data_IF_777998544721
#
_entry.id   IF_777998544721
#
_cell.length_a   1.000
_cell.length_b   1.000
_cell.length_c   1.000
_cell.angle_alpha   90.00
_cell.angle_beta   90.00
_cell.angle_gamma   90.00
#
_symmetry.space_group_name_H-M   'P 1'
#
loop_
_entity.id
_entity.type
_entity.pdbx_description
1 polymer ?
#
# COMPACT_ATOMS: atom_id res chain seq x y z
N UNK A 1 -2.89 5.33 61.69
CA UNK A 1 -3.87 4.53 61.22
C UNK A 1 -5.19 5.04 60.27
N UNK A 2 -5.08 5.16 59.22
CA UNK A 2 -6.17 5.68 58.57
C UNK A 2 -5.33 5.27 56.49
N UNK A 3 -5.93 3.78 56.41
CA UNK A 3 -5.65 2.85 55.40
C UNK A 3 -6.13 3.43 53.83
N UNK A 4 -5.68 4.21 53.01
CA UNK A 4 -6.37 4.25 51.96
C UNK A 4 -6.35 2.97 51.16
N UNK A 5 -7.62 2.56 50.74
CA UNK A 5 -7.83 1.38 49.75
C UNK A 5 -8.02 2.24 48.39
N UNK A 6 -7.43 1.42 47.63
CA UNK A 6 -7.54 1.41 46.06
C UNK A 6 -8.51 0.79 45.83
N UNK A 7 -9.39 1.31 44.29
CA UNK A 7 -9.96 1.16 44.00
C UNK A 7 -9.43 0.50 42.53
N UNK A 8 -9.31 -0.43 42.29
CA UNK A 8 -8.41 -1.28 41.03
C UNK A 8 -9.91 -2.21 40.46
N UNK A 9 -10.30 -1.51 39.33
CA UNK A 9 -11.33 -2.43 38.66
C UNK A 9 -11.27 -3.00 37.29
N UNK A 10 -10.56 -4.03 37.54
CA UNK A 10 -9.89 -5.38 36.78
C UNK A 10 -11.18 -5.82 36.71
N UNK A 11 -12.21 -6.15 35.67
CA UNK A 11 -12.83 -7.12 35.74
C UNK A 11 -12.57 -8.34 34.39
N UNK A 12 -12.38 -9.43 34.95
CA UNK A 12 -12.35 -10.33 33.44
C UNK A 12 -13.21 -10.45 32.93
N UNK A 13 -13.53 -10.62 31.85
CA UNK A 13 -14.41 -11.02 30.97
C UNK A 13 -14.29 -12.40 30.99
N UNK A 14 -15.54 -12.74 31.61
CA UNK A 14 -15.74 -14.20 31.72
C UNK A 14 -17.06 -14.35 30.77
N UNK A 15 -16.84 -15.18 29.83
CA UNK A 15 -17.58 -15.26 29.39
C UNK A 15 -18.35 -17.10 29.66
N UNK A 16 -19.64 -17.56 29.88
CA UNK A 16 -20.26 -18.55 30.21
C UNK A 16 -21.30 -19.03 28.82
N UNK A 17 -21.07 -19.96 28.29
CA UNK A 17 -22.56 -20.36 27.81
C UNK A 17 -23.27 -20.79 28.69
N UNK A 18 -24.83 -20.38 28.48
CA UNK A 18 -25.68 -21.26 27.92
C UNK A 18 -27.06 -19.95 27.91
N UNK A 19 -27.56 -20.00 26.51
CA UNK A 19 -28.67 -19.44 26.27
C UNK A 19 -29.34 -18.11 26.97
N UNK A 20 -28.17 -16.78 26.89
CA UNK A 20 -28.40 -15.36 26.79
C UNK A 20 -27.61 -14.99 25.76
N UNK A 21 -28.51 -14.16 25.25
CA UNK A 21 -27.36 -12.97 23.96
C UNK A 21 -27.08 -12.28 24.58
N UNK A 22 -26.10 -12.42 24.57
CA UNK A 22 -24.39 -11.64 25.01
C UNK A 22 -24.63 -10.69 24.36
N UNK A 23 -24.80 -9.08 24.28
CA UNK A 23 -24.63 -8.31 23.97
C UNK A 23 -23.61 -8.38 23.31
N UNK A 24 -23.56 -8.03 21.89
CA UNK A 24 -22.24 -8.31 20.65
C UNK A 24 -21.14 -7.31 21.68
N UNK A 25 -20.45 -7.94 22.05
CA UNK A 25 -19.31 -7.11 22.72
C UNK A 25 -18.47 -6.53 21.75
N UNK A 26 -18.69 -5.02 21.38
CA UNK A 26 -18.21 -4.38 20.79
C UNK A 26 -16.63 -4.36 20.03
N UNK A 27 -16.41 -5.20 19.04
CA UNK A 27 -14.91 -5.25 18.99
C UNK A 27 -14.36 -3.83 19.11
N UNK A 28 -12.95 -3.84 19.67
CA UNK A 28 -12.11 -2.35 20.00
C UNK A 28 -10.60 -3.09 19.78
N UNK A 29 -10.47 -3.42 18.78
CA UNK A 29 -9.17 -3.98 17.84
C UNK A 29 -8.28 -3.02 17.43
N UNK A 30 -7.13 -3.35 17.13
CA UNK A 30 -6.19 -1.70 17.40
C UNK A 30 -4.75 -2.39 16.26
N UNK A 31 -4.56 -1.82 15.49
CA UNK A 31 -2.93 -1.89 14.96
C UNK A 31 -2.00 -1.28 15.77
N UNK A 32 -0.75 -1.96 16.05
CA UNK A 32 0.33 -0.75 16.59
C UNK A 32 1.60 -0.75 15.04
N UNK A 33 1.87 1.00 15.16
CA UNK A 33 2.83 0.97 13.93
C UNK A 33 3.88 1.97 14.32
N UNK A 34 5.38 1.51 14.02
CA UNK A 34 6.34 2.71 14.27
C UNK A 34 7.20 2.37 13.10
N UNK A 35 8.10 4.00 13.01
CA UNK A 35 9.01 4.21 12.03
C UNK A 35 9.91 4.64 13.29
N UNK A 36 11.49 4.89 12.41
CA UNK A 36 12.35 5.63 12.83
C UNK A 36 12.25 7.00 12.69
N UNK A 37 12.84 7.44 13.76
CA UNK A 37 13.32 9.07 13.88
C UNK A 37 14.74 9.19 14.08
N UNK A 38 15.27 9.49 13.01
CA UNK A 38 17.05 9.74 12.83
C UNK A 38 17.59 11.46 12.98
N UNK A 39 18.19 11.44 14.16
CA UNK A 39 18.72 12.56 13.61
C UNK A 39 20.40 12.84 13.85
N UNK A 40 20.46 13.59 13.13
CA UNK A 40 22.51 14.03 13.03
C UNK A 40 22.44 15.26 13.43
N UNK A 41 23.15 15.26 14.61
CA UNK A 41 23.98 16.52 15.22
C UNK A 41 25.44 16.81 14.42
N UNK A 42 25.70 17.79 13.59
CA UNK A 42 27.14 17.72 13.27
C UNK A 42 27.71 19.09 14.24
N UNK A 43 28.86 19.05 14.26
CA UNK A 43 29.26 19.90 15.26
C UNK A 43 29.86 20.88 14.05
N UNK A 44 30.06 22.24 14.15
CA UNK A 44 30.40 23.64 13.40
C UNK A 44 31.49 23.21 13.11
N UNK A 45 32.55 22.87 14.15
CA UNK A 45 34.11 22.34 13.32
C UNK A 45 34.33 21.07 13.89
N UNK A 46 34.51 20.11 13.28
CA UNK A 46 34.65 18.65 13.91
C UNK A 46 36.00 18.79 14.18
N UNK A 47 36.53 17.74 15.43
CA UNK A 47 37.40 17.67 15.64
C UNK A 47 37.51 15.99 16.32
N UNK A 48 39.24 15.94 16.63
CA UNK A 48 39.09 14.42 17.47
C UNK A 48 38.19 14.22 18.72
N UNK A 49 38.06 15.29 19.31
CA UNK A 49 36.98 15.55 20.71
C UNK A 49 35.83 15.75 20.52
N UNK A 50 35.24 16.17 19.08
CA UNK A 50 33.93 16.57 18.60
C UNK A 50 33.58 15.93 17.29
N UNK A 51 33.27 14.40 17.09
CA UNK A 51 32.51 14.06 15.87
C UNK A 51 30.69 14.22 16.08
N UNK A 52 30.78 13.91 14.63
CA UNK A 52 28.94 13.89 14.49
C UNK A 52 28.40 13.05 15.53
N UNK A 53 26.84 13.17 16.09
CA UNK A 53 26.51 13.12 16.96
C UNK A 53 25.31 11.95 15.92
N UNK A 54 24.67 10.74 15.79
CA UNK A 54 23.76 10.37 15.46
C UNK A 54 22.92 9.99 16.59
N UNK A 55 21.97 10.53 16.42
CA UNK A 55 20.82 9.99 17.78
C UNK A 55 19.58 9.05 16.18
N UNK A 56 19.35 8.17 17.01
CA UNK A 56 18.30 6.46 16.40
C UNK A 56 17.93 6.33 16.79
N UNK A 57 16.20 6.86 17.11
CA UNK A 57 14.93 6.21 17.66
C UNK A 57 14.07 6.28 17.24
N UNK A 58 12.79 5.40 17.72
CA UNK A 58 11.67 4.58 17.48
C UNK A 58 10.84 5.36 17.39
N UNK A 59 9.81 5.61 16.91
CA UNK A 59 8.49 6.22 17.52
C UNK A 59 7.08 5.46 17.00
N UNK A 60 6.13 5.27 17.65
CA UNK A 60 5.37 4.66 17.56
C UNK A 60 3.82 4.91 18.04
N UNK A 61 2.78 4.20 17.03
CA UNK A 61 1.48 4.99 17.24
C UNK A 61 0.18 3.33 17.36
N UNK A 62 -0.84 3.79 17.66
CA UNK A 62 -1.68 2.75 17.69
C UNK A 62 -2.34 3.37 16.78
N UNK A 63 -3.49 2.46 16.13
CA UNK A 63 -4.96 3.13 15.14
C UNK A 63 -5.60 2.00 15.36
N UNK A 64 -7.02 2.52 15.77
CA UNK A 64 -8.05 1.76 15.99
C UNK A 64 -8.47 0.99 14.67
N UNK A 65 -9.08 -0.17 14.90
CA UNK A 65 -9.77 -0.97 14.11
C UNK A 65 -11.06 -0.02 13.07
N UNK A 66 -11.18 -0.03 12.30
CA UNK A 66 -12.79 0.66 11.73
C UNK A 66 -13.27 -0.55 11.74
N UNK A 67 -12.81 -1.87 11.25
CA UNK A 67 -13.75 -3.20 10.80
C UNK A 67 -13.93 -4.04 12.13
N UNK A 68 -15.24 -4.18 12.20
CA UNK A 68 -15.43 -5.40 13.52
C UNK A 68 -14.81 -7.13 12.43
N UNK A 69 -13.06 -7.30 13.68
CA UNK A 69 -12.35 -8.43 13.25
C UNK A 69 -12.97 -9.64 13.95
N UNK A 70 -13.62 -9.72 14.92
CA UNK A 70 -14.34 -10.48 16.06
C UNK A 70 -14.73 -12.62 15.46
N UNK A 71 -14.82 -12.17 14.22
CA UNK A 71 -15.41 -13.00 13.50
C UNK A 71 -13.70 -13.96 12.68
N UNK A 72 -13.16 -13.11 12.85
CA UNK A 72 -11.66 -13.75 12.05
C UNK A 72 -10.65 -15.06 12.91
N UNK A 73 -10.61 -15.88 12.58
CA UNK A 73 -10.07 -16.92 13.35
C UNK A 73 -8.52 -16.40 13.74
N UNK A 74 -7.82 -16.88 14.83
CA UNK A 74 -6.65 -16.48 15.52
C UNK A 74 -6.00 -17.87 14.76
N UNK A 75 -6.37 -19.11 14.96
CA UNK A 75 -6.40 -20.67 14.52
C UNK A 75 -5.76 -20.64 13.09
N UNK A 76 -4.64 -21.02 12.65
CA UNK A 76 -4.18 -21.24 11.72
C UNK A 76 -5.19 -21.92 10.58
N UNK A 77 -6.20 -21.14 9.55
CA UNK A 77 -6.78 -22.41 8.40
C UNK A 77 -5.64 -23.64 8.63
N UNK A 78 -6.72 -24.96 8.68
CA UNK A 78 -6.34 -26.28 8.31
C UNK A 78 -6.61 -26.05 6.73
N UNK A 79 -5.77 -25.84 5.99
CA UNK A 79 -5.66 -26.30 4.36
C UNK A 79 -4.70 -26.87 4.06
N UNK A 80 -5.26 -28.38 2.66
CA UNK A 80 -4.84 -28.95 1.92
C UNK A 80 -3.37 -28.90 2.30
N UNK A 81 -2.53 -30.34 1.90
CA UNK A 81 -0.74 -29.46 2.07
C UNK A 81 -0.19 -29.57 0.37
N UNK A 82 -1.01 -29.24 -0.35
CA UNK A 82 -0.70 -28.77 -1.65
C UNK A 82 -1.14 -27.14 -2.26
N UNK A 83 0.09 -26.61 -2.00
CA UNK A 83 -0.14 -24.98 -2.35
C UNK A 83 -0.55 -25.06 -3.89
N UNK A 84 -1.79 -24.22 -4.00
CA UNK A 84 -1.83 -23.95 -5.49
C UNK A 84 -0.94 -22.49 -5.71
N UNK A 85 0.08 -22.54 -6.41
CA UNK A 85 1.03 -21.71 -6.70
C UNK A 85 0.84 -20.58 -7.82
N UNK A 86 -0.64 -21.16 -8.64
CA UNK A 86 -1.43 -20.19 -9.90
C UNK A 86 -1.53 -19.03 -8.40
N UNK A 87 -2.46 -19.48 -7.42
CA UNK A 87 -3.50 -18.32 -6.33
C UNK A 87 -2.23 -17.12 -6.25
N UNK A 88 -1.33 -17.31 -5.91
CA UNK A 88 -0.38 -16.22 -5.28
C UNK A 88 0.17 -15.21 -6.75
N UNK A 89 0.20 -15.55 -8.14
CA UNK A 89 1.03 -15.17 -9.30
C UNK A 89 -0.71 -14.37 -9.83
N UNK A 90 -0.44 -13.38 -11.09
CA UNK A 90 -1.51 -12.66 -11.58
C UNK A 90 -2.06 -13.91 -12.50
N UNK A 91 -3.23 -13.81 -12.25
CA UNK A 91 -3.95 -13.89 -13.22
C UNK A 91 -4.78 -13.20 -14.35
N UNK A 92 -5.59 -14.40 -15.53
CA UNK A 92 -6.13 -13.13 -16.38
C UNK A 92 -7.73 -12.10 -15.85
N UNK A 93 -7.69 -12.65 -14.92
CA UNK A 93 -9.09 -11.89 -13.72
C UNK A 93 -8.67 -11.10 -13.38
N UNK A 94 -7.47 -11.30 -12.78
CA UNK A 94 -6.79 -9.81 -11.92
C UNK A 94 -6.13 -8.90 -12.87
N UNK A 95 -6.12 -9.48 -14.21
CA UNK A 95 -5.13 -8.68 -15.33
C UNK A 95 -6.69 -7.49 -15.34
N UNK A 96 -7.83 -8.17 -15.69
CA UNK A 96 -9.10 -7.70 -16.16
C UNK A 96 -9.53 -6.92 -14.87
N UNK A 97 -9.79 -6.86 -13.92
CA UNK A 97 -9.83 -6.40 -12.86
C UNK A 97 -9.03 -5.08 -12.64
N UNK A 98 -7.76 -5.05 -12.57
CA UNK A 98 -6.96 -3.93 -12.78
C UNK A 98 -7.44 -3.32 -13.71
N UNK A 99 -7.16 -3.69 -15.25
CA UNK A 99 -7.89 -2.72 -16.08
C UNK A 99 -8.97 -2.08 -15.76
N UNK A 100 -9.93 -2.75 -15.44
CA UNK A 100 -11.38 -2.03 -15.04
C UNK A 100 -11.05 -1.06 -14.27
N UNK A 101 -10.55 -0.82 -12.89
CA UNK A 101 -10.42 -0.17 -11.93
C UNK A 101 -9.09 0.76 -12.55
N UNK A 102 -8.54 0.63 -13.15
CA UNK A 102 -7.66 2.15 -14.24
C UNK A 102 -8.71 2.76 -14.94
N UNK A 103 -9.66 1.89 -15.65
CA UNK A 103 -10.48 2.67 -16.51
C UNK A 103 -11.50 3.80 -15.55
N UNK A 104 -11.89 3.32 -14.20
CA UNK A 104 -11.96 4.65 -13.86
C UNK A 104 -11.58 5.53 -13.76
N UNK A 105 -10.12 5.22 -12.78
CA UNK A 105 -9.08 6.44 -12.89
C UNK A 105 -9.02 7.13 -13.78
N UNK A 106 -8.74 6.62 -15.07
CA UNK A 106 -8.98 7.35 -16.74
C UNK A 106 -9.89 8.17 -16.68
N UNK A 107 -11.28 7.87 -16.21
CA UNK A 107 -12.68 9.03 -16.01
C UNK A 107 -12.08 9.34 -15.61
N UNK A 108 -12.02 9.36 -14.37
CA UNK A 108 -11.78 10.79 -13.40
C UNK A 108 -10.90 11.62 -13.79
N UNK A 109 -9.30 11.35 -14.43
CA UNK A 109 -8.47 12.02 -15.23
C UNK A 109 -9.24 12.89 -16.47
N UNK A 110 -9.97 12.50 -17.11
CA UNK A 110 -10.96 12.96 -18.48
C UNK A 110 -12.06 14.14 -17.93
N UNK A 111 -12.94 14.09 -16.68
CA UNK A 111 -13.20 14.63 -16.39
C UNK A 111 -12.97 15.77 -15.64
N UNK A 112 -11.82 15.61 -14.82
CA UNK A 112 -10.77 16.53 -13.96
C UNK A 112 -10.42 18.02 -14.97
N UNK A 113 -10.10 17.12 -16.01
CA UNK A 113 -8.89 17.71 -17.43
C UNK A 113 -9.70 18.29 -18.53
N UNK A 114 -10.39 18.05 -18.92
CA UNK A 114 -11.07 18.30 -20.42
C UNK A 114 -12.81 18.45 -20.18
N UNK A 115 -13.08 20.14 -20.45
CA UNK A 115 -14.15 20.79 -20.42
C UNK A 115 -15.48 19.88 -21.05
N UNK A 116 -14.94 19.08 -21.80
CA UNK A 116 -16.62 18.22 -22.65
C UNK A 116 -17.36 17.31 -21.48
N UNK A 117 -15.58 16.50 -20.74
CA UNK A 117 -16.00 15.46 -20.15
C UNK A 117 -16.46 16.23 -18.60
N UNK A 118 -15.62 17.12 -18.33
CA UNK A 118 -16.30 17.88 -16.71
C UNK A 118 -18.07 18.34 -16.96
N UNK A 119 -18.52 18.84 -18.24
CA UNK A 119 -19.70 19.25 -18.58
C UNK A 119 -20.87 18.48 -18.61
N UNK A 120 -20.23 17.09 -18.70
CA UNK A 120 -20.83 16.26 -19.42
C UNK A 120 -21.30 14.99 -18.58
N UNK A 121 -20.41 14.65 -17.61
CA UNK A 121 -20.19 13.43 -16.75
C UNK A 121 -19.37 13.64 -15.23
N UNK A 122 -19.57 14.64 -15.05
CA UNK A 122 -19.17 15.37 -13.39
C UNK A 122 -20.28 14.71 -12.45
N UNK A 123 -21.34 14.62 -12.60
CA UNK A 123 -22.49 14.38 -12.24
C UNK A 123 -22.41 12.24 -12.14
N UNK A 124 -21.61 11.87 -13.03
CA UNK A 124 -21.75 10.43 -13.48
C UNK A 124 -21.02 9.36 -13.41
N UNK A 125 -19.41 10.20 -13.22
CA UNK A 125 -18.21 9.69 -12.85
C UNK A 125 -18.04 8.86 -11.50
N UNK A 126 -17.21 7.66 -11.32
CA UNK A 126 -17.15 7.27 -10.10
C UNK A 126 -16.16 7.58 -9.23
N UNK A 127 -16.03 8.37 -8.57
CA UNK A 127 -14.58 8.74 -7.75
C UNK A 127 -14.39 8.26 -6.67
N UNK A 128 -14.81 6.83 -5.88
CA UNK A 128 -15.11 6.33 -5.34
C UNK A 128 -15.47 4.21 -5.92
N UNK A 129 -14.22 3.67 -5.93
CA UNK A 129 -14.29 2.48 -6.67
C UNK A 129 -14.70 1.75 -4.68
N UNK A 130 -16.04 0.95 -5.15
CA UNK A 130 -16.99 1.03 -4.10
C UNK A 130 -16.36 -0.20 -3.83
N UNK A 131 -16.32 -1.16 -2.77
CA UNK A 131 -16.03 -2.39 -1.85
C UNK A 131 -16.52 -2.70 -0.76
N UNK A 132 -16.38 -4.25 -0.22
CA UNK A 132 -17.10 -4.37 0.90
C UNK A 132 -17.39 -3.79 2.31
N UNK A 133 -15.88 -2.44 2.46
CA UNK A 133 -15.67 -1.65 3.78
C UNK A 133 -15.90 -0.61 3.27
N UNK A 134 -16.04 0.11 2.38
CA UNK A 134 -16.16 1.72 1.85
C UNK A 134 -17.02 2.48 3.10
N UNK A 135 -17.67 1.70 3.49
CA UNK A 135 -18.54 3.03 4.32
C UNK A 135 -17.87 2.83 5.86
N UNK A 136 -17.12 2.24 7.02
CA UNK A 136 -16.02 1.83 7.19
C UNK A 136 -15.17 2.92 7.22
N UNK A 137 -14.08 2.47 6.15
CA UNK A 137 -12.76 3.20 5.35
C UNK A 137 -13.00 4.34 4.78
N UNK A 138 -14.36 5.53 4.74
CA UNK A 138 -14.82 6.55 4.49
C UNK A 138 -14.55 7.02 6.03
N UNK A 139 -14.24 6.86 7.26
CA UNK A 139 -14.65 7.43 8.24
C UNK A 139 -12.57 7.45 8.55
N UNK A 140 -12.77 8.66 9.42
CA UNK A 140 -11.16 9.32 9.96
C UNK A 140 -10.89 8.68 10.78
N UNK A 141 -9.81 8.01 10.69
CA UNK A 141 -8.98 7.08 11.42
C UNK A 141 -8.73 7.52 12.94
N UNK A 142 -9.20 6.97 14.00
CA UNK A 142 -8.34 7.10 15.64
C UNK A 142 -7.31 6.86 15.77
N UNK A 143 -6.09 7.52 16.13
CA UNK A 143 -4.65 6.99 16.34
C UNK A 143 -4.44 7.73 17.58
N UNK A 144 -3.45 7.23 18.42
CA UNK A 144 -3.05 7.53 19.77
C UNK A 144 -2.08 7.41 19.64
N UNK A 145 -0.98 8.61 19.88
CA UNK A 145 0.60 8.27 19.76
C UNK A 145 0.80 7.62 20.86
N UNK A 146 1.77 6.86 21.33
CA UNK A 146 2.34 6.23 21.96
C UNK A 146 3.92 6.80 22.39
N UNK A 147 4.30 7.72 21.88
CA UNK A 147 5.45 8.21 22.00
C UNK A 147 6.78 7.16 21.37
N UNK A 148 7.65 8.06 21.54
CA UNK A 148 9.69 7.72 21.36
C UNK A 148 10.37 7.09 22.35
N UNK A 149 10.19 5.89 21.76
CA UNK A 149 11.69 5.48 22.62
C UNK A 149 13.13 5.24 22.11
N UNK A 150 13.93 6.28 23.11
CA UNK A 150 14.99 6.22 22.61
C UNK A 150 16.45 5.34 22.55
N UNK A 151 15.74 4.00 21.49
CA UNK A 151 16.80 3.12 21.58
C UNK A 151 16.18 2.65 19.89
N UNK A 152 17.44 2.03 19.06
CA UNK A 152 17.23 2.09 17.51
C UNK A 152 16.58 0.66 17.52
N UNK A 153 16.46 0.22 16.27
CA UNK A 153 15.79 -1.14 15.71
C UNK A 153 17.27 -1.46 14.82
N UNK A 154 18.18 -0.76 14.71
CA UNK A 154 19.74 -1.33 14.44
C UNK A 154 19.99 -2.20 14.67
N UNK A 155 20.00 -2.17 16.37
CA UNK A 155 20.47 -3.21 16.98
C UNK A 155 19.35 -4.27 17.34
N UNK A 156 19.14 -5.45 17.48
CA UNK A 156 18.65 -6.59 17.86
C UNK A 156 18.32 -6.59 20.11
N UNK A 157 19.17 -5.78 20.60
CA UNK A 157 18.94 -5.59 21.82
C UNK A 157 18.32 -4.52 22.44
N UNK A 158 18.36 -3.18 21.41
CA UNK A 158 17.64 -2.05 21.36
C UNK A 158 16.14 -2.39 21.24
N UNK A 159 16.19 -3.25 20.01
CA UNK A 159 14.85 -3.46 19.73
C UNK A 159 14.25 -3.88 20.07
N UNK A 160 14.09 -4.94 20.44
CA UNK A 160 13.97 -6.22 22.18
C UNK A 160 13.32 -5.31 23.13
N UNK A 161 13.98 -4.45 23.37
CA UNK A 161 13.60 -3.50 24.46
C UNK A 161 12.24 -2.33 23.77
N UNK A 162 12.57 -2.12 22.69
CA UNK A 162 11.38 -1.27 22.14
C UNK A 162 10.16 -2.63 22.04
N UNK A 163 10.24 -3.55 21.69
CA UNK A 163 8.89 -4.80 21.40
C UNK A 163 8.50 -4.73 22.91
N UNK A 164 9.41 -5.09 23.97
CA UNK A 164 9.05 -4.99 25.21
C UNK A 164 7.88 -4.68 26.19
N UNK A 165 8.13 -2.95 25.26
CA UNK A 165 7.34 -1.59 25.64
C UNK A 165 6.03 -2.03 24.95
N UNK A 166 6.35 -2.68 23.91
CA UNK A 166 4.47 -2.55 23.06
C UNK A 166 3.90 -3.58 23.78
N UNK A 167 4.66 -4.79 23.81
CA UNK A 167 3.79 -6.02 24.61
C UNK A 167 3.30 -5.54 25.35
N UNK A 168 3.27 -4.34 26.44
CA UNK A 168 2.53 -4.13 27.42
C UNK A 168 1.15 -3.77 26.59
N UNK A 169 0.62 -3.68 25.57
CA UNK A 169 -0.30 -2.96 25.16
C UNK A 169 -1.69 -4.16 24.66
N UNK A 170 -0.40 -5.30 24.23
CA UNK A 170 -0.97 -6.54 24.08
C UNK A 170 -2.37 -6.92 24.53
N UNK A 171 -3.85 -7.13 24.10
CA UNK A 171 -4.92 -7.70 25.11
C UNK A 171 -4.52 -9.27 25.43
N UNK A 172 -5.13 -9.42 26.33
CA UNK A 172 -4.57 -11.04 26.98
C UNK A 172 -6.50 -11.68 27.05
N UNK A 173 -6.43 -12.91 26.46
CA UNK A 173 -7.74 -13.54 26.47
C UNK A 173 -7.25 -14.85 27.39
N UNK A 174 -8.19 -15.29 28.53
CA UNK A 174 -8.17 -16.44 28.80
C UNK A 174 -9.06 -17.49 27.95
N UNK A 175 -8.49 -18.53 27.87
CA UNK A 175 -9.02 -19.73 26.72
C UNK A 175 -8.86 -21.01 27.66
N UNK A 176 -9.98 -21.95 27.64
CA UNK A 176 -9.68 -23.34 28.26
C UNK A 176 -9.02 -23.81 26.90
N UNK A 177 -7.75 -24.47 27.64
CA UNK A 177 -7.61 -25.52 26.90
C UNK A 177 -7.18 -26.91 27.41
N UNK A 178 -8.09 -27.94 27.10
CA UNK A 178 -7.94 -29.35 28.00
C UNK A 178 -8.30 -29.30 29.33
N UNK A 179 -9.40 -28.54 30.12
CA UNK A 179 -9.87 -28.37 31.16
C UNK A 179 -9.16 -27.74 31.89
N UNK A 180 -7.75 -26.85 31.28
CA UNK A 180 -7.30 -25.53 32.32
C UNK A 180 -7.39 -24.48 31.63
N UNK A 181 -7.53 -23.44 32.70
CA UNK A 181 -7.75 -22.18 32.12
C UNK A 181 -5.94 -21.56 31.76
N UNK A 182 -5.93 -21.03 30.43
CA UNK A 182 -4.89 -20.31 29.94
C UNK A 182 -4.78 -18.83 29.50
N UNK A 183 -4.03 -18.21 30.09
CA UNK A 183 -3.81 -17.02 29.34
C UNK A 183 -2.92 -16.83 28.29
N UNK A 184 -3.80 -16.38 27.43
CA UNK A 184 -3.18 -16.08 25.54
C UNK A 184 -3.06 -15.32 24.72
N UNK A 185 -2.48 -14.50 24.18
CA UNK A 185 -2.51 -13.33 23.96
C UNK A 185 -2.64 -12.87 22.98
N UNK A 186 -3.88 -12.42 22.68
CA UNK A 186 -4.14 -11.42 21.31
C UNK A 186 -3.39 -11.38 20.23
N UNK A 187 -3.32 -11.32 19.19
CA UNK A 187 -2.61 -10.81 18.06
C UNK A 187 -2.34 -9.51 17.83
N UNK A 188 -2.02 -8.45 17.70
CA UNK A 188 -2.18 -7.31 16.95
C UNK A 188 -1.07 -6.94 16.12
N UNK A 189 -1.16 -6.90 15.19
CA UNK A 189 -0.21 -6.31 13.81
C UNK A 189 0.58 -5.38 14.63
N UNK A 190 2.23 -5.73 13.98
CA UNK A 190 3.28 -4.30 14.72
C UNK A 190 3.05 -4.08 12.77
N UNK A 191 2.90 -2.75 12.77
CA UNK A 191 3.81 -2.32 11.30
C UNK A 191 4.73 -1.92 11.03
N UNK A 192 5.85 -1.96 10.10
CA UNK A 192 6.71 -0.95 10.17
C UNK A 192 7.46 -1.09 8.43
N UNK A 193 8.38 -0.71 8.27
CA UNK A 193 9.02 -0.88 6.56
C UNK A 193 9.28 -2.39 6.42
N UNK A 194 9.89 -2.45 5.32
CA UNK A 194 10.45 -3.79 5.13
C UNK A 194 11.52 -4.29 6.19
N UNK A 195 12.11 -3.57 6.82
CA UNK A 195 13.39 -3.67 7.61
C UNK A 195 12.80 -3.95 9.58
N UNK A 196 12.17 -2.86 9.47
CA UNK A 196 11.41 -3.32 10.92
C UNK A 196 10.49 -4.34 11.14
N UNK A 197 9.44 -4.78 10.00
CA UNK A 197 9.32 -6.03 10.02
C UNK A 197 10.24 -7.24 10.29
N UNK A 198 11.37 -6.94 9.33
CA UNK A 198 12.43 -8.33 9.46
C UNK A 198 12.97 -8.43 10.70
N UNK A 199 13.37 -7.09 11.38
CA UNK A 199 13.74 -7.16 12.49
C UNK A 199 12.78 -7.67 13.41
N UNK A 200 11.43 -7.53 13.74
CA UNK A 200 10.56 -7.82 14.68
C UNK A 200 10.06 -9.37 14.30
N UNK A 201 10.38 -10.15 12.85
CA UNK A 201 10.45 -11.72 13.21
C UNK A 201 11.63 -11.99 13.58
N UNK A 202 12.84 -11.71 13.43
CA UNK A 202 14.86 -12.02 13.68
C UNK A 202 14.73 -11.92 15.62
N UNK A 203 13.72 -10.87 15.93
CA UNK A 203 13.86 -10.66 17.39
C UNK A 203 12.82 -11.69 18.17
N UNK A 204 11.76 -11.93 17.30
CA UNK A 204 10.65 -13.02 17.92
C UNK A 204 11.72 -15.27 18.14
N UNK A 205 12.31 -14.83 16.36
CA UNK A 205 12.93 -15.98 16.56
C UNK A 205 14.29 -16.38 17.62
N UNK A 206 14.87 -15.19 18.28
CA UNK A 206 15.71 -14.92 19.37
C UNK A 206 15.47 -15.70 20.42
N UNK A 207 13.71 -15.53 20.80
CA UNK A 207 13.51 -15.63 21.86
C UNK A 207 12.32 -16.36 21.51
N UNK A 208 12.10 -17.17 20.88
CA UNK A 208 11.51 -18.56 20.14
C UNK A 208 11.25 -19.41 21.81
N UNK A 209 12.21 -19.78 22.11
CA UNK A 209 12.82 -21.02 23.64
C UNK A 209 12.23 -20.18 24.59
N UNK A 210 11.64 -18.86 24.87
CA UNK A 210 11.09 -17.99 26.20
C UNK A 210 10.21 -18.84 26.71
N UNK A 211 9.91 -19.05 28.29
CA UNK A 211 8.76 -19.76 28.94
C UNK A 211 7.67 -18.97 28.99
N UNK A 212 7.64 -17.92 28.34
CA UNK A 212 6.56 -17.25 28.68
C UNK A 212 5.54 -16.89 27.04
N UNK A 213 4.80 -16.67 26.79
CA UNK A 213 3.81 -15.91 25.52
C UNK A 213 4.40 -14.55 25.52
N UNK A 214 4.30 -13.94 26.69
CA UNK A 214 5.09 -12.47 26.56
C UNK A 214 6.36 -12.32 26.45
N UNK A 215 7.20 -12.88 26.61
CA UNK A 215 8.80 -12.93 26.08
C UNK A 215 9.07 -13.43 24.89
N UNK A 216 8.22 -14.60 24.16
CA UNK A 216 8.47 -14.79 23.04
C UNK A 216 7.64 -13.69 22.09
N UNK A 217 7.54 -12.33 22.70
CA UNK A 217 6.44 -12.20 21.87
C UNK A 217 5.36 -12.02 20.69
N UNK A 218 4.39 -12.80 21.04
CA UNK A 218 3.43 -14.28 20.39
C UNK A 218 2.27 -13.15 20.16
N UNK A 219 1.66 -12.31 20.66
CA UNK A 219 1.00 -11.38 20.73
C UNK A 219 1.25 -10.15 19.43
N UNK A 220 2.71 -9.62 18.85
CA UNK A 220 2.83 -9.11 18.23
C UNK A 220 3.20 -9.91 16.86
N UNK A 221 2.32 -9.42 15.78
CA UNK A 221 2.34 -9.91 14.53
C UNK A 221 3.16 -9.05 13.18
N UNK A 222 4.55 -9.43 12.65
CA UNK A 222 4.78 -8.00 12.30
C UNK A 222 4.07 -8.20 10.63
N UNK A 223 4.01 -7.06 10.38
CA UNK A 223 3.70 -6.27 8.72
C UNK A 223 4.42 -6.05 8.01
N UNK A 224 4.35 -5.70 7.02
CA UNK A 224 5.09 -4.39 6.29
C UNK A 224 4.08 -3.53 6.30
N UNK A 225 4.33 -2.43 6.39
CA UNK A 225 3.30 -0.78 5.92
C UNK A 225 3.57 -0.70 4.32
N UNK A 226 2.62 -0.38 3.79
CA UNK A 226 2.76 0.24 2.01
C UNK A 226 3.07 0.96 1.08
N UNK A 227 3.77 2.58 2.46
CA UNK A 227 4.14 3.41 1.94
C UNK A 227 5.60 3.21 1.19
N UNK A 228 6.93 1.87 1.92
CA UNK A 228 8.09 1.91 1.06
C UNK A 228 7.81 1.17 0.50
N UNK A 229 6.51 -0.04 0.13
CA UNK A 229 6.60 -0.39 -0.90
C UNK A 229 5.97 0.33 -2.14
N UNK A 230 5.55 1.72 -2.13
CA UNK A 230 4.94 2.68 -3.04
C UNK A 230 6.21 2.73 -3.51
N UNK A 231 7.42 3.39 -2.61
CA UNK A 231 8.14 3.76 -3.41
C UNK A 231 9.30 3.38 -3.70
N UNK A 232 9.20 2.40 -3.20
CA UNK A 232 10.17 1.27 -4.11
C UNK A 232 9.31 0.95 -5.37
N UNK A 233 8.03 0.59 -5.18
CA UNK A 233 7.15 0.21 -6.77
C UNK A 233 7.72 1.65 -8.07
N UNK A 234 7.80 3.55 -7.41
CA UNK A 234 8.35 4.31 -7.84
C UNK A 234 9.35 4.23 -8.30
N UNK A 235 10.57 3.44 -7.68
CA UNK A 235 12.14 3.45 -7.83
C UNK A 235 12.04 2.19 -8.95
N UNK A 236 11.77 1.36 -9.67
CA UNK A 236 11.44 0.66 -10.26
C UNK A 236 10.88 1.33 -11.30
N UNK A 237 9.91 1.73 -11.70
CA UNK A 237 9.12 2.69 -12.47
C UNK A 237 10.49 3.76 -13.12
N UNK A 238 11.05 4.49 -12.30
CA UNK A 238 11.83 5.28 -12.52
C UNK A 238 13.28 5.00 -13.34
N UNK A 239 13.59 4.13 -12.31
CA UNK A 239 14.94 3.38 -13.24
C UNK A 239 14.17 2.51 -14.65
N UNK A 240 13.37 2.43 -15.21
CA UNK A 240 12.74 1.84 -16.32
C UNK A 240 12.55 3.30 -17.15
N UNK A 241 11.83 4.29 -16.86
CA UNK A 241 11.36 5.21 -17.62
C UNK A 241 12.68 6.45 -17.74
N UNK A 242 12.85 6.99 -16.76
CA UNK A 242 13.79 8.00 -16.49
C UNK A 242 15.18 7.45 -16.66
N UNK A 243 15.78 8.08 -17.78
CA UNK A 243 17.75 8.62 -18.15
C UNK A 243 17.50 10.14 -18.31
N UNK A 244 18.77 10.71 -17.60
CA UNK A 244 19.44 11.62 -18.17
C UNK A 244 19.57 11.94 -19.43
N UNK A 245 20.63 11.23 -19.84
CA UNK A 245 20.60 11.37 -21.50
C UNK A 245 19.34 11.34 -22.41
N UNK A 246 18.55 11.02 -22.05
CA UNK A 246 17.46 11.35 -23.00
C UNK A 246 16.58 12.44 -23.30
N UNK A 247 17.35 13.22 -22.91
CA UNK A 247 17.19 15.08 -22.87
C UNK A 247 16.41 15.51 -24.08
N UNK A 248 17.37 14.92 -25.52
CA UNK A 248 16.54 15.36 -26.68
C UNK A 248 15.67 14.41 -26.91
N UNK A 249 15.17 13.28 -26.52
CA UNK A 249 14.35 12.26 -26.72
C UNK A 249 12.70 12.87 -26.36
N UNK A 250 12.03 13.50 -27.26
CA UNK A 250 10.82 14.04 -26.69
C UNK A 250 9.61 13.30 -26.26
N UNK A 251 9.18 13.70 -25.18
CA UNK A 251 8.15 12.63 -24.63
C UNK A 251 8.60 12.13 -23.49
N UNK A 252 9.92 12.07 -23.32
CA UNK A 252 10.29 11.28 -22.02
C UNK A 252 10.50 11.64 -21.04
N UNK A 253 10.59 11.17 -20.12
CA UNK A 253 10.25 11.90 -18.11
C UNK A 253 11.75 12.87 -18.16
N UNK A 254 12.46 12.79 -18.65
CA UNK A 254 13.67 13.61 -18.45
C UNK A 254 13.31 14.86 -19.74
N UNK A 255 12.56 14.75 -21.02
CA UNK A 255 12.87 15.57 -21.57
C UNK A 255 11.55 17.12 -21.02
N UNK A 256 10.80 16.21 -19.99
CA UNK A 256 9.75 16.78 -19.77
C UNK A 256 9.91 17.68 -19.21
N UNK A 257 10.70 17.04 -17.79
CA UNK A 257 10.40 17.77 -16.43
C UNK A 257 11.79 18.70 -16.89
N UNK A 258 12.44 18.85 -17.52
CA UNK A 258 13.16 20.22 -18.42
C UNK A 258 12.56 20.94 -19.18
N UNK A 259 11.52 20.72 -20.20
CA UNK A 259 10.50 21.58 -20.68
C UNK A 259 9.67 22.40 -19.46
N UNK A 260 8.89 21.54 -18.88
CA UNK A 260 8.26 22.40 -17.69
C UNK A 260 8.75 22.86 -16.44
N UNK A 261 10.21 22.71 -16.48
CA UNK A 261 10.98 23.58 -15.30
C UNK A 261 10.77 23.01 -13.97
N UNK A 262 10.90 21.47 -13.79
CA UNK A 262 10.48 21.00 -12.77
C UNK A 262 11.90 20.46 -12.26
N UNK A 263 12.58 21.47 -11.36
CA UNK A 263 14.19 20.93 -11.06
C UNK A 263 14.04 20.34 -9.65
N UNK A 264 13.00 20.47 -8.97
CA UNK A 264 13.12 19.60 -7.75
C UNK A 264 12.65 17.80 -7.96
N UNK A 265 12.49 17.34 -9.18
CA UNK A 265 12.29 16.53 -9.55
C UNK A 265 13.72 15.58 -9.88
N UNK A 266 14.17 14.92 -8.31
CA UNK A 266 15.37 14.56 -8.57
C UNK A 266 15.73 12.66 -9.85
N UNK A 267 16.82 12.65 -9.64
CA UNK A 267 17.09 11.25 -10.24
C UNK A 267 16.96 10.00 -9.95
N UNK A 268 16.96 9.92 -8.17
CA UNK A 268 16.60 9.51 -7.13
C UNK A 268 15.41 9.46 -6.51
N UNK A 269 13.98 8.66 -6.71
CA UNK A 269 12.90 9.26 -6.08
C UNK A 269 13.28 9.21 -4.78
N UNK A 270 14.13 8.23 -3.97
CA UNK A 270 13.31 8.07 -2.74
C UNK A 270 14.38 9.41 -1.93
N UNK A 271 14.91 10.30 -2.85
CA UNK A 271 15.49 11.50 -2.33
C UNK A 271 14.33 13.10 -2.30
N UNK A 272 13.49 12.25 -3.02
CA UNK A 272 12.09 13.66 -2.82
C UNK A 272 11.04 12.71 -3.50
N UNK A 273 10.19 12.18 -3.00
CA UNK A 273 9.30 10.90 -3.28
C UNK A 273 8.15 11.65 -3.76
N UNK A 274 7.47 12.96 -3.12
CA UNK A 274 6.33 13.33 -3.42
C UNK A 274 6.93 14.67 -4.57
N UNK A 275 7.80 15.08 -4.96
CA UNK A 275 8.46 15.33 -6.05
C UNK A 275 8.44 14.66 -7.28
N UNK A 276 8.63 13.88 -6.75
CA UNK A 276 8.38 12.81 -8.36
C UNK A 276 7.65 11.82 -8.46
N UNK A 277 6.70 11.21 -7.66
CA UNK A 277 5.43 11.24 -7.53
C UNK A 277 4.57 12.09 -8.18
N UNK A 278 4.43 13.32 -7.75
CA UNK A 278 3.50 14.19 -8.26
C UNK A 278 3.85 14.86 -10.16
N UNK A 279 4.95 14.53 -10.34
CA UNK A 279 5.68 14.83 -12.07
C UNK A 279 5.24 13.09 -12.46
N UNK A 280 5.26 11.86 -12.01
CA UNK A 280 4.90 10.83 -12.94
C UNK A 280 3.20 11.29 -12.55
N UNK A 281 2.72 11.33 -12.21
CA UNK A 281 1.15 11.64 -11.89
C UNK A 281 0.60 12.32 -13.12
N UNK A 282 1.44 13.68 -13.22
CA UNK A 282 1.17 14.68 -13.95
C UNK A 282 1.91 14.18 -15.85
N UNK A 283 2.45 13.70 -15.58
CA UNK A 283 3.09 12.82 -16.99
C UNK A 283 2.48 11.90 -17.61
N UNK A 284 1.53 11.09 -16.80
CA UNK A 284 0.75 9.91 -17.05
C UNK A 284 -0.68 10.53 -17.39
N UNK A 285 -1.40 11.45 -16.57
CA UNK A 285 -2.18 12.21 -16.63
C UNK A 285 -2.00 13.02 -18.29
N UNK A 286 -1.24 13.85 -18.56
CA UNK A 286 -1.13 14.26 -20.08
C UNK A 286 -0.91 13.49 -20.99
N UNK A 287 -0.38 11.40 -20.80
CA UNK A 287 -0.18 10.94 -21.57
C UNK A 287 -1.68 10.29 -22.05
N UNK A 288 -2.60 9.94 -20.93
CA UNK A 288 -3.79 9.27 -20.91
C UNK A 288 -4.73 10.84 -22.08
N UNK A 289 -4.57 11.79 -21.62
CA UNK A 289 -5.47 13.41 -22.36
C UNK A 289 -5.20 13.36 -23.45
N UNK A 290 -3.44 12.80 -23.81
CA UNK A 290 -3.10 12.85 -25.59
C UNK A 290 -4.11 11.51 -26.38
N UNK A 291 -3.85 10.56 -25.72
CA UNK A 291 -5.10 9.21 -26.06
C UNK A 291 -6.47 9.87 -26.78
N UNK A 292 -6.75 10.26 -24.99
CA UNK A 292 -8.21 10.55 -25.60
C UNK A 292 -8.67 11.41 -26.33
N UNK A 293 -7.64 12.88 -26.64
CA UNK A 293 -8.02 13.71 -27.72
C UNK A 293 -7.66 13.48 -29.02
N UNK A 294 -6.85 11.99 -29.28
CA UNK A 294 -6.38 11.60 -30.57
C UNK A 294 -7.63 10.56 -31.06
N UNK A 295 -7.95 9.50 -30.02
CA UNK A 295 -9.69 9.35 -30.44
C UNK A 295 -10.71 10.31 -30.60
N UNK A 296 -10.91 10.94 -29.82
CA UNK A 296 -11.87 11.97 -30.44
C UNK A 296 -11.64 13.19 -30.71
N UNK A 297 -10.51 12.95 -32.11
CA UNK A 297 -9.88 13.75 -33.06
C UNK A 297 -9.87 15.58 -32.19
N UNK A 298 -9.62 15.41 -31.32
CA UNK A 298 -9.84 17.05 -30.70
C UNK A 298 -8.58 17.88 -31.49
N UNK A 299 -8.17 18.83 -31.51
CA UNK A 299 -7.49 20.00 -31.74
C UNK A 299 -6.59 20.25 -30.86
N UNK A 300 -7.55 20.81 -29.46
CA UNK A 300 -6.88 21.01 -28.54
C UNK A 300 -7.94 20.71 -27.01
N UNK A 301 -7.11 20.90 -25.63
CA UNK A 301 -8.36 20.16 -24.51
C UNK A 301 -9.33 20.59 -24.68
N UNK A 302 -9.27 21.90 -24.91
CA UNK A 302 -11.04 22.77 -24.51
C UNK A 302 -11.51 22.48 -25.84
N UNK A 303 -11.53 21.58 -26.84
CA UNK A 303 -11.94 21.78 -28.17
C UNK A 303 -12.78 20.33 -28.13
N UNK A 304 -14.01 20.61 -28.61
CA UNK A 304 -15.43 20.08 -28.74
C UNK A 304 -14.70 18.47 -29.61
N UNK A 305 -14.99 17.18 -28.86
CA UNK A 305 -15.12 15.97 -29.77
C UNK A 305 -15.54 16.59 -31.18
N UNK A 306 -14.72 16.16 -32.46
CA UNK A 306 -14.83 16.19 -33.73
C UNK A 306 -15.68 15.03 -34.23
N UNK A 307 -15.68 14.11 -33.61
CA UNK A 307 -16.26 12.66 -33.80
C UNK A 307 -17.92 13.35 -34.47
N UNK A 308 -18.41 12.83 -35.84
CA UNK A 308 -19.96 12.99 -36.11
C UNK A 308 -21.19 12.77 -35.18
N UNK A 309 -21.03 11.85 -34.29
CA UNK A 309 -21.86 11.86 -33.37
C UNK A 309 -21.58 11.62 -32.00
N UNK A 310 -20.99 12.09 -30.86
CA UNK A 310 -20.81 11.24 -29.82
C UNK A 310 -22.44 10.65 -29.28
N UNK A 311 -23.07 10.00 -28.68
CA UNK A 311 -24.08 9.51 -28.30
C UNK A 311 -23.69 8.78 -26.70
N UNK A 312 -23.73 10.09 -25.96
CA UNK A 312 -23.64 10.16 -24.72
C UNK A 312 -24.51 9.84 -23.81
N UNK A 313 -25.90 9.29 -24.19
CA UNK A 313 -26.42 8.88 -23.93
C UNK A 313 -27.43 10.17 -22.69
N UNK A 314 -28.74 9.81 -22.27
CA UNK A 314 -29.47 11.28 -21.51
C UNK A 314 -29.44 11.50 -20.14
N UNK A 315 -29.65 10.21 -19.50
CA UNK A 315 -29.72 9.04 -18.70
C UNK A 315 -28.17 9.52 -17.70
N UNK A 316 -28.51 9.67 -16.30
CA UNK A 316 -27.10 9.64 -15.55
C UNK A 316 -26.44 8.28 -15.81
N UNK A 317 -27.08 7.16 -15.63
CA UNK A 317 -26.92 5.82 -15.80
C UNK A 317 -26.25 5.49 -17.44
N UNK A 318 -26.74 6.12 -18.46
CA UNK A 318 -26.38 5.86 -19.97
C UNK A 318 -24.64 6.46 -19.86
N UNK A 319 -25.13 8.07 -18.93
CA UNK A 319 -23.49 8.67 -19.46
C UNK A 319 -22.22 7.78 -18.39
N UNK A 320 -22.64 7.17 -17.22
CA UNK A 320 -21.88 6.43 -16.83
C UNK A 320 -21.16 5.51 -17.00
N UNK A 321 -22.02 4.64 -18.06
CA UNK A 321 -21.93 3.79 -18.74
C UNK A 321 -20.32 3.86 -19.99
N UNK A 322 -20.99 5.02 -20.73
CA UNK A 322 -20.76 5.33 -21.50
C UNK A 322 -19.01 5.97 -21.16
N UNK A 323 -18.98 6.61 -20.31
CA UNK A 323 -17.39 7.55 -20.10
C UNK A 323 -16.87 5.98 -19.52
N UNK A 324 -17.38 5.39 -18.87
CA UNK A 324 -16.23 3.88 -18.06
C UNK A 324 -15.96 3.22 -19.55
N UNK A 325 -16.63 2.56 -20.61
CA UNK A 325 -16.22 2.20 -21.59
C UNK A 325 -15.39 2.80 -22.53
N UNK A 326 -15.61 3.76 -22.93
CA UNK A 326 -14.41 4.77 -23.22
C UNK A 326 -13.25 4.71 -22.47
N UNK A 327 -13.15 4.49 -21.07
CA UNK A 327 -11.87 4.71 -20.24
C UNK A 327 -11.40 3.43 -20.46
N UNK A 328 -12.22 2.16 -20.56
CA UNK A 328 -11.62 0.91 -20.53
C UNK A 328 -11.38 0.76 -22.24
N UNK A 329 -11.47 1.19 -22.76
CA UNK A 329 -11.10 1.13 -24.17
C UNK A 329 -9.84 1.46 -23.86
N UNK A 330 -9.59 3.21 -23.46
CA UNK A 330 -8.27 3.81 -23.37
C UNK A 330 -7.11 2.93 -22.70
N UNK A 331 -7.92 2.06 -21.59
CA UNK A 331 -6.79 1.48 -20.68
C UNK A 331 -6.86 0.24 -21.18
N UNK A 332 -7.40 -0.47 -22.11
CA UNK A 332 -7.13 -2.06 -22.71
C UNK A 332 -6.21 -1.94 -23.63
N UNK A 333 -6.20 -1.13 -24.32
CA UNK A 333 -5.16 -0.76 -25.87
C UNK A 333 -3.71 -0.29 -25.40
N UNK A 334 -4.22 0.73 -24.06
CA UNK A 334 -2.79 1.23 -23.80
C UNK A 334 -1.60 0.92 -22.67
N UNK A 335 -2.76 -0.17 -21.97
CA UNK A 335 -1.87 -0.45 -20.42
C UNK A 335 -1.65 -2.23 -21.01
N UNK A 336 -0.72 -2.47 -20.46
CA UNK A 336 0.43 -3.86 -20.67
C UNK A 336 0.68 -4.14 -19.81
N UNK A 337 0.34 -4.60 -18.66
CA UNK A 337 0.65 -5.51 -17.17
C UNK A 337 1.72 -6.08 -17.67
N UNK A 338 2.48 -6.84 -18.36
CA UNK A 338 3.08 -7.69 -18.92
C UNK A 338 4.42 -7.19 -18.98
N UNK A 339 4.66 -5.31 -19.55
CA UNK A 339 5.85 -4.77 -19.44
C UNK A 339 7.01 -5.49 -18.80
N UNK A 340 7.15 -5.93 -17.91
CA UNK A 340 8.02 -6.07 -16.53
C UNK A 340 8.42 -7.76 -17.14
N UNK A 341 7.73 -8.72 -17.83
CA UNK A 341 8.31 -9.78 -17.60
C UNK A 341 9.30 -10.40 -18.76
N UNK A 342 9.49 -9.78 -19.85
CA UNK A 342 10.08 -9.60 -20.70
C UNK A 342 11.65 -8.69 -21.33
N UNK A 343 12.37 -9.60 -21.43
CA UNK A 343 13.39 -8.77 -22.68
C UNK A 343 12.40 -8.58 -23.79
N UNK A 344 11.73 -7.39 -23.57
CA UNK A 344 10.95 -6.90 -25.23
C UNK A 344 12.28 -6.56 -26.24
N UNK A 345 12.23 -7.30 -27.35
CA UNK A 345 13.03 -7.00 -28.20
C UNK A 345 12.11 -5.58 -28.92
N UNK A 346 12.40 -4.55 -28.17
CA UNK A 346 11.99 -3.42 -28.98
C UNK A 346 11.78 -3.22 -30.44
N UNK A 347 11.13 -2.99 -30.83
CA UNK A 347 11.21 -2.98 -32.45
C UNK A 347 11.88 -1.31 -32.71
N UNK A 348 12.67 -1.40 -33.47
CA UNK A 348 13.55 0.02 -33.30
C UNK A 348 12.86 1.14 -33.97
N UNK A 349 11.68 0.50 -34.91
CA UNK A 349 10.93 1.66 -35.74
C UNK A 349 10.47 2.42 -35.15
N UNK A 350 10.05 1.77 -33.79
CA UNK A 350 8.47 1.93 -33.14
C UNK A 350 8.56 2.80 -31.42
N UNK A 351 10.13 3.14 -30.85
CA UNK A 351 10.18 3.19 -29.63
C UNK A 351 9.66 4.31 -28.93
N UNK A 352 9.27 5.47 -29.69
CA UNK A 352 8.43 6.33 -29.14
C UNK A 352 7.02 6.29 -28.67
N UNK A 353 6.16 5.06 -29.57
CA UNK A 353 4.96 4.76 -29.30
C UNK A 353 4.90 3.53 -28.26
N UNK A 354 5.85 2.93 -27.95
CA UNK A 354 6.56 1.83 -27.04
C UNK A 354 6.51 2.29 -25.54
N UNK A 355 7.01 3.39 -25.61
CA UNK A 355 7.70 3.97 -24.24
C UNK A 355 6.60 4.69 -23.95
N UNK A 356 5.34 5.31 -24.62
CA UNK A 356 4.22 5.83 -24.55
C UNK A 356 3.49 4.75 -23.64
N UNK A 357 3.16 3.62 -24.52
CA UNK A 357 2.58 2.86 -23.97
C UNK A 357 2.70 2.09 -22.41
N UNK A 358 4.37 2.29 -21.84
CA UNK A 358 5.14 1.86 -21.08
C UNK A 358 4.67 2.97 -20.12
N UNK A 359 4.87 3.93 -20.29
CA UNK A 359 4.60 5.47 -19.41
C UNK A 359 3.34 5.30 -19.16
N UNK A 360 2.16 4.99 -19.92
CA UNK A 360 0.70 5.22 -19.50
C UNK A 360 0.64 3.77 -18.58
N UNK A 361 1.30 2.43 -19.13
CA UNK A 361 1.15 0.79 -18.42
C UNK A 361 1.61 1.14 -17.06
N UNK A 362 3.21 1.98 -16.59
CA UNK A 362 3.74 2.13 -15.10
C UNK A 362 2.72 3.31 -14.43
N UNK A 363 2.17 4.13 -15.13
CA UNK A 363 1.72 5.32 -14.43
C UNK A 363 0.63 4.56 -13.80
N UNK A 364 -0.21 4.36 -14.63
CA UNK A 364 -1.94 4.04 -13.95
C UNK A 364 -1.73 2.72 -13.22
N UNK A 365 -0.67 1.99 -13.03
CA UNK A 365 -0.48 1.12 -12.04
C UNK A 365 0.14 1.66 -10.87
N UNK A 366 0.55 2.37 -10.92
CA UNK A 366 1.25 3.29 -9.76
C UNK A 366 0.22 4.03 -9.41
N UNK A 367 -0.48 4.47 -9.82
CA UNK A 367 -2.22 5.41 -9.54
C UNK A 367 -2.89 4.20 -8.52
N UNK A 368 -3.53 2.65 -9.54
CA UNK A 368 -4.16 1.87 -8.95
C UNK A 368 -4.12 1.53 -8.00
N UNK A 369 -2.48 1.14 -7.50
CA UNK A 369 -1.75 0.59 -6.20
C UNK A 369 -2.07 2.11 -4.90
N UNK A 370 -1.46 3.04 -5.62
CA UNK A 370 -2.24 4.50 -4.83
C UNK A 370 -3.53 4.84 -4.01
N UNK A 371 -3.92 4.35 -5.42
CA UNK A 371 -5.54 4.51 -4.83
C UNK A 371 -6.20 3.71 -4.27
N UNK A 372 -5.83 2.32 -4.46
CA UNK A 372 -6.44 1.05 -3.45
C UNK A 372 -5.65 1.44 -1.93
N UNK A 373 -4.86 1.39 -1.65
CA UNK A 373 -4.20 2.27 -0.38
C UNK A 373 -5.32 3.35 0.47
N UNK A 374 -5.48 4.63 -0.57
CA UNK A 374 -6.36 5.46 0.32
C UNK A 374 -8.13 5.07 0.12
N UNK A 375 -8.69 4.27 -0.71
CA UNK A 375 -10.16 4.13 -0.07
C UNK A 375 -9.55 3.32 0.64
N UNK A 376 -8.86 2.25 1.41
CA UNK A 376 -8.78 1.03 2.10
C UNK A 376 -9.23 -0.51 1.41
N UNK A 377 -8.99 -0.61 -0.14
CA UNK A 377 -9.12 -1.39 -0.35
C UNK A 377 -8.14 -2.81 -0.51
N UNK A 378 -8.55 -3.33 0.26
CA UNK A 378 -7.86 -4.72 0.70
C UNK A 378 -7.31 -5.50 -0.05
N UNK A 379 -8.54 -5.71 -1.45
CA UNK A 379 -8.38 -7.05 -2.51
C UNK A 379 -8.26 -6.10 -3.44
N UNK A 380 -7.84 -5.02 -4.00
CA UNK A 380 -7.13 -4.00 -4.99
C UNK A 380 -5.82 -4.09 -4.48
N UNK A 381 -5.27 -4.02 -3.61
CA UNK A 381 -4.39 -3.31 -2.51
C UNK A 381 -3.31 -5.49 -3.54
N UNK A 382 -4.11 -6.17 -2.44
CA UNK A 382 -3.62 -7.53 -2.61
C UNK A 382 -3.54 -7.79 -4.54
N UNK A 383 -4.39 -7.66 -5.35
CA UNK A 383 -3.82 -7.65 -6.32
C UNK A 383 -3.27 -7.41 -7.00
N UNK A 384 -2.54 -6.18 -6.57
CA UNK A 384 -1.49 -4.92 -7.16
C UNK A 384 -0.40 -6.13 -6.74
N UNK A 385 -0.27 -6.86 -5.10
CA UNK A 385 0.77 -7.25 -4.68
C UNK A 385 1.25 -8.69 -5.34
N UNK A 386 0.56 -9.31 -6.45
CA UNK A 386 0.72 -10.06 -7.39
C UNK A 386 1.44 -9.79 -8.73
N UNK A 387 1.32 -8.68 -9.26
CA UNK A 387 2.20 -7.93 -10.21
C UNK A 387 3.46 -7.21 -9.54
N UNK A 388 3.74 -6.73 -8.22
CA UNK A 388 4.62 -6.15 -8.38
C UNK A 388 5.19 -7.29 -7.22
N UNK A 389 5.58 -8.57 -6.87
CA UNK A 389 5.93 -10.11 -6.36
C UNK A 389 6.87 -9.87 -7.85
N UNK A 390 6.43 -9.94 -8.89
CA UNK A 390 7.67 -10.37 -9.89
C UNK A 390 8.35 -9.22 -10.82
N UNK A 391 7.89 -8.22 -10.34
CA UNK A 391 8.66 -6.66 -10.63
C UNK A 391 9.55 -6.56 -9.40
N UNK A 392 9.62 -6.69 -8.40
CA UNK A 392 10.47 -6.77 -7.39
C UNK A 392 11.70 -8.14 -7.47
N UNK A 393 11.24 -9.37 -7.96
CA UNK A 393 11.89 -10.71 -8.35
C UNK A 393 13.08 -9.89 -9.87
N UNK A 394 12.18 -9.19 -10.58
CA UNK A 394 12.89 -9.12 -11.95
C UNK A 394 13.87 -7.89 -11.80
N UNK A 395 13.70 -6.63 -10.49
CA UNK A 395 14.52 -5.85 -11.05
C UNK A 395 15.75 -6.03 -9.25
N UNK A 396 15.31 -6.88 -8.80
CA UNK A 396 16.84 -7.09 -7.46
C UNK A 396 16.32 -6.82 -6.20
N UNK A 397 14.82 -6.22 -6.12
CA UNK A 397 14.44 -6.12 -4.80
C UNK A 397 14.31 -7.11 -4.00
N UNK A 398 14.71 -7.98 -3.74
CA UNK A 398 14.72 -9.11 -3.10
C UNK A 398 14.31 -9.16 -1.75
N UNK A 399 13.90 -8.73 -1.04
CA UNK A 399 13.30 -8.17 0.20
C UNK A 399 11.72 -7.92 0.08
N UNK A 400 11.61 -7.14 -0.60
CA UNK A 400 10.36 -6.77 -1.40
C UNK A 400 9.53 -7.93 -2.01
N UNK A 401 10.46 -8.69 -2.79
CA UNK A 401 9.96 -10.31 -3.23
C UNK A 401 9.25 -10.90 -2.41
N UNK A 402 10.05 -10.75 -1.34
CA UNK A 402 9.62 -12.08 -0.13
C UNK A 402 8.94 -11.55 0.79
N UNK A 403 8.39 -10.33 1.03
CA UNK A 403 7.40 -9.64 1.60
C UNK A 403 6.21 -9.82 0.80
N UNK A 404 6.26 -9.73 -0.41
CA UNK A 404 5.25 -9.78 -1.54
C UNK A 404 4.56 -11.32 -1.15
N UNK A 405 5.90 -12.07 -1.47
CA UNK A 405 5.27 -13.56 -1.27
C UNK A 405 5.09 -14.29 -0.40
N UNK A 406 5.60 -13.40 1.13
CA UNK A 406 5.30 -13.76 2.43
C UNK A 406 3.64 -13.42 2.91
N UNK A 407 3.07 -12.09 2.10
CA UNK A 407 2.10 -11.58 2.68
C UNK A 407 0.71 -12.31 1.44
N UNK A 408 1.41 -12.78 0.34
CA UNK A 408 0.35 -13.47 -0.30
C UNK A 408 0.45 -14.90 -0.33
N UNK A 409 0.95 -15.68 0.36
CA UNK A 409 1.36 -16.80 0.95
C UNK A 409 0.61 -17.49 1.94
N UNK A 410 0.80 -16.29 3.00
CA UNK A 410 -0.28 -16.33 4.12
C UNK A 410 -1.80 -16.02 4.05
N UNK A 411 -2.04 -15.32 2.93
CA UNK A 411 -3.70 -15.36 2.63
C UNK A 411 -4.39 -16.39 2.27
N UNK A 412 -3.15 -17.51 1.33
CA UNK A 412 -3.82 -18.28 0.40
C UNK A 412 -3.65 -19.30 1.54
N UNK A 413 -2.51 -19.65 1.71
CA UNK A 413 -1.68 -21.35 2.67
C UNK A 413 -1.40 -20.92 4.14
N UNK A 414 -0.90 -22.07 4.60
CA UNK A 414 -0.52 -21.60 5.93
C UNK A 414 1.02 -21.83 5.80
N UNK A 415 1.91 -21.02 5.99
CA UNK A 415 3.61 -20.44 6.39
C UNK A 415 3.42 -19.97 7.53
N UNK A 416 4.48 -20.85 8.28
CA UNK A 416 4.43 -20.54 9.91
C UNK A 416 5.54 -18.92 9.74
N UNK A 417 5.23 -17.70 10.77
CA UNK A 417 5.89 -16.86 10.59
C UNK A 417 7.54 -16.82 10.55
#
# INVERSE_FOLDING_TARGET
METCNGDETDNPILVRRDDEVISEAKWNGFKLCGDNIDKTVKPRNMTISKQSQSFNYFNSYAVLDRIDMSLCSEEAPLIDLEPDMGSILPSNDNKLSIIRNMAVLVARILVKNISFFKLHFEDAVEYHIKHKFTKEMSTKSEVVNLGIYLHSERSYDEFLQILDKLEKYIPKKIVEHDGLMREVHHQVLLGGDQMTAARARGSKMIRMNSTTDSKRLTGLLPVSEDWHTKVILLEIIWKRLYSTVSITDHGTLQQLRNLINRRNVVSDPKKDVNATEDFLNLVTTSYVLCVAMQKLKMKEIDSSPSVDVLDIGNTKEERKEWIITFSEEIASEYVDLSTFNSDRKIDPEDHVYEYAKEMISLGLFYMEYHDAIREGDGDRVFNCWKYMLIMFRATSHWNYALEAFTLLAQYHWILPE
#
